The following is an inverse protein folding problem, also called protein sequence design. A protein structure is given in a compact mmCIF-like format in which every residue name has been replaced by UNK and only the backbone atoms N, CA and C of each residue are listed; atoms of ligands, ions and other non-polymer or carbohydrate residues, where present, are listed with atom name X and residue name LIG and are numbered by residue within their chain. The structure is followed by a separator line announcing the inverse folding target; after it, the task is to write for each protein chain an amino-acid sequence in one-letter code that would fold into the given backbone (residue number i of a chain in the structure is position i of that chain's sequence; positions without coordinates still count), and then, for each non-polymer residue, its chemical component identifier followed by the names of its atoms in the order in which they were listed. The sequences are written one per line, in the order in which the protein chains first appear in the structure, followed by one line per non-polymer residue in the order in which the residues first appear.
data_IF_514780585796
#
_entry.id   IF_514780585796
#
_cell.length_a   1.000
_cell.length_b   1.000
_cell.length_c   1.000
_cell.angle_alpha   90.00
_cell.angle_beta   90.00
_cell.angle_gamma   90.00
#
_symmetry.space_group_name_H-M   'P 1'
#
loop_
_entity.id
_entity.type
_entity.pdbx_description
1 polymer ?
#
# COMPACT_ATOMS: atom_id res chain seq x y z
N UNK A 1 26.48 -33.46 1.48
CA UNK A 1 24.95 -34.24 1.62
C UNK A 1 24.79 -35.23 0.91
N UNK A 2 24.47 -36.29 0.77
CA UNK A 2 24.49 -37.66 -0.63
C UNK A 2 23.36 -38.16 -0.11
N UNK A 3 22.68 -37.84 -1.27
CA UNK A 3 21.29 -38.69 -1.08
C UNK A 3 21.35 -40.23 -1.59
N UNK A 4 20.91 -40.88 -0.14
CA UNK A 4 21.38 -42.35 -0.30
C UNK A 4 20.49 -43.32 -0.41
N UNK A 5 19.12 -42.59 -0.78
CA UNK A 5 17.68 -43.39 -0.86
C UNK A 5 16.65 -42.72 -2.03
N UNK A 6 16.17 -43.29 -2.92
CA UNK A 6 14.84 -42.28 -4.08
C UNK A 6 14.26 -41.79 -3.25
N UNK A 7 13.85 -40.20 -3.46
CA UNK A 7 12.86 -39.88 -3.07
C UNK A 7 11.89 -39.84 -3.26
N UNK A 8 10.73 -40.18 -2.13
CA UNK A 8 9.13 -40.31 -1.95
C UNK A 8 8.62 -38.88 -2.46
N UNK A 9 7.31 -39.25 -3.10
CA UNK A 9 6.08 -38.12 -2.72
C UNK A 9 5.91 -37.20 -1.45
N UNK A 10 5.81 -35.91 -1.18
CA UNK A 10 5.79 -35.37 -0.58
C UNK A 10 3.85 -35.05 -0.68
N UNK A 11 3.23 -34.94 0.69
CA UNK A 11 2.34 -34.37 0.84
C UNK A 11 2.35 -32.98 0.07
N UNK A 12 0.72 -32.69 -0.56
CA UNK A 12 0.62 -31.51 -1.08
C UNK A 12 0.63 -30.27 0.05
N UNK A 13 0.71 -28.95 0.03
CA UNK A 13 0.79 -28.00 1.04
C UNK A 13 -0.65 -27.85 0.70
N UNK A 14 -1.42 -27.48 2.01
CA UNK A 14 -2.49 -27.45 2.30
C UNK A 14 -2.66 -25.74 2.44
N UNK A 15 -4.00 -25.19 2.42
CA UNK A 15 -4.01 -23.63 2.31
C UNK A 15 -4.27 -23.75 3.96
N UNK A 16 -4.16 -22.69 4.33
CA UNK A 16 -4.61 -22.08 5.54
C UNK A 16 -6.35 -21.73 5.40
N UNK A 17 -6.78 -21.72 7.11
CA UNK A 17 -8.33 -21.51 7.28
C UNK A 17 -8.12 -19.94 7.56
N UNK A 18 -7.04 -19.22 7.80
CA UNK A 18 -7.26 -17.81 7.77
C UNK A 18 -7.70 -17.05 6.87
N UNK A 19 -8.98 -16.62 7.71
CA UNK A 19 -10.09 -15.11 7.46
C UNK A 19 -9.30 -14.00 7.89
N UNK A 20 -9.06 -12.60 7.25
CA UNK A 20 -8.37 -11.61 6.99
C UNK A 20 -9.85 -11.14 7.94
N UNK A 21 -9.36 -10.28 8.88
CA UNK A 21 -10.54 -9.08 9.19
C UNK A 21 -10.68 -7.87 7.99
N UNK A 22 -11.90 -7.55 7.92
CA UNK A 22 -12.25 -6.50 7.30
C UNK A 22 -12.46 -5.31 7.84
N UNK A 23 -11.35 -4.33 7.76
CA UNK A 23 -11.48 -3.10 8.17
C UNK A 23 -12.84 -2.08 7.86
N UNK A 24 -13.20 -1.36 9.02
CA UNK A 24 -14.23 -0.56 8.92
C UNK A 24 -13.99 0.83 8.66
N UNK A 25 -14.76 1.36 8.25
CA UNK A 25 -14.94 3.22 8.06
C UNK A 25 -14.96 3.68 9.29
N UNK A 26 -14.10 4.36 9.79
CA UNK A 26 -15.01 5.51 11.16
C UNK A 26 -15.36 6.21 10.44
N UNK A 27 -16.79 6.78 11.12
CA UNK A 27 -17.20 7.80 10.65
C UNK A 27 -17.20 8.91 11.54
N UNK A 28 -16.32 8.83 12.52
CA UNK A 28 -15.85 10.82 12.63
C UNK A 28 -15.02 11.21 12.31
N UNK A 29 -14.30 10.58 11.09
CA UNK A 29 -13.38 11.36 9.64
C UNK A 29 -14.47 12.14 9.01
N UNK A 30 -14.00 13.03 9.05
CA UNK A 30 -15.17 14.44 8.13
C UNK A 30 -14.56 14.00 6.60
N UNK A 31 -15.61 14.73 5.69
CA UNK A 31 -15.58 14.62 4.21
C UNK A 31 -15.07 14.90 3.72
N UNK A 32 -14.55 15.86 4.47
CA UNK A 32 -13.26 16.83 3.67
C UNK A 32 -12.24 16.35 4.03
N UNK A 33 -11.90 15.98 5.09
CA UNK A 33 -10.43 15.24 5.21
C UNK A 33 -10.30 14.31 4.57
N UNK A 34 -11.28 13.15 4.50
CA UNK A 34 -11.04 11.96 3.48
C UNK A 34 -10.76 12.49 1.95
N UNK A 35 -11.38 13.47 1.74
CA UNK A 35 -11.53 14.15 0.00
C UNK A 35 -9.65 14.50 0.25
N UNK A 36 -9.56 15.14 1.20
CA UNK A 36 -8.09 16.19 1.26
C UNK A 36 -6.97 14.82 1.09
N UNK A 37 -7.32 13.79 2.01
CA UNK A 37 -6.33 12.74 2.07
C UNK A 37 -6.36 12.13 1.12
N UNK A 38 -7.52 11.51 0.30
CA UNK A 38 -7.70 10.71 -0.82
C UNK A 38 -6.84 11.57 -2.45
N UNK A 39 -6.84 12.81 -2.19
CA UNK A 39 -6.02 13.51 -3.55
C UNK A 39 -4.60 13.44 -3.12
N UNK A 40 -4.42 13.54 -1.87
CA UNK A 40 -2.75 13.61 -1.38
C UNK A 40 -2.73 12.44 -2.28
N UNK A 41 -3.01 10.93 -1.57
CA UNK A 41 -2.85 9.56 -1.91
C UNK A 41 -2.47 9.55 -3.48
N UNK A 42 -3.85 9.94 -4.14
CA UNK A 42 -3.97 9.57 -5.72
C UNK A 42 -2.45 10.35 -5.96
N UNK A 43 -1.66 11.44 -5.53
CA UNK A 43 -0.78 12.66 -6.05
C UNK A 43 0.41 11.99 -6.21
N UNK A 44 0.48 11.20 -4.78
CA UNK A 44 2.07 10.38 -4.41
C UNK A 44 1.86 9.29 -5.09
N UNK A 45 0.74 8.29 -4.84
CA UNK A 45 1.13 6.84 -5.66
C UNK A 45 0.90 6.76 -7.35
N UNK A 46 0.79 8.61 -8.01
CA UNK A 46 1.10 8.60 -9.30
C UNK A 46 2.37 9.09 -9.98
N UNK A 47 3.40 9.86 -8.40
CA UNK A 47 4.65 10.12 -8.19
C UNK A 47 5.40 8.72 -8.16
N UNK A 48 5.04 7.57 -7.29
CA UNK A 48 5.83 6.56 -6.48
C UNK A 48 6.22 6.13 -7.18
N UNK A 49 6.25 5.31 -8.16
CA UNK A 49 6.93 4.35 -9.25
C UNK A 49 7.76 4.94 -9.94
N UNK A 50 8.07 6.32 -10.29
CA UNK A 50 9.22 6.87 -11.31
C UNK A 50 9.74 8.26 -9.84
N UNK A 51 9.32 8.66 -8.79
CA UNK A 51 9.78 9.39 -7.89
C UNK A 51 11.44 8.77 -7.46
N UNK A 52 12.69 9.72 -7.44
CA UNK A 52 13.41 9.12 -6.69
C UNK A 52 13.38 9.08 -5.35
N UNK A 53 14.16 8.94 -4.16
CA UNK A 53 14.52 9.10 -2.85
C UNK A 53 14.24 10.43 -2.14
N UNK A 54 15.12 11.35 -2.42
CA UNK A 54 14.79 12.70 -2.53
C UNK A 54 13.32 13.33 -2.74
N UNK A 55 12.64 13.21 -3.89
CA UNK A 55 11.45 13.48 -4.00
C UNK A 55 10.55 12.69 -2.80
N UNK A 56 10.44 11.36 -2.66
CA UNK A 56 10.17 10.64 -1.79
C UNK A 56 9.42 11.31 -0.41
N UNK A 57 11.70 11.78 -0.19
CA UNK A 57 11.45 12.47 1.27
C UNK A 57 10.55 13.62 1.48
N UNK A 58 9.74 14.16 0.88
CA UNK A 58 8.98 15.43 0.74
C UNK A 58 7.48 14.77 1.15
N UNK A 59 7.27 13.05 0.78
CA UNK A 59 6.13 12.88 1.16
C UNK A 59 6.01 11.86 2.28
N UNK A 60 7.07 10.97 2.34
CA UNK A 60 7.19 9.69 3.42
C UNK A 60 8.43 10.42 3.99
N UNK A 61 8.38 10.42 5.53
CA UNK A 61 8.80 10.27 6.61
C UNK A 61 9.78 9.17 6.92
N UNK A 62 11.26 9.53 7.22
CA UNK A 62 11.97 8.61 7.12
C UNK A 62 12.36 7.31 6.34
N UNK A 63 11.94 7.31 5.44
CA UNK A 63 12.29 6.52 4.21
C UNK A 63 11.27 5.12 4.42
N UNK A 64 9.99 4.69 5.35
CA UNK A 64 9.34 3.94 5.48
C UNK A 64 8.26 3.17 4.23
N UNK A 65 8.36 3.92 2.81
CA UNK A 65 8.30 3.19 1.74
C UNK A 65 9.36 3.32 0.94
N UNK A 66 9.76 2.02 0.78
CA UNK A 66 10.93 1.56 -0.33
C UNK A 66 10.38 2.18 -1.68
N UNK A 67 11.29 2.77 -2.64
CA UNK A 67 10.86 2.88 -4.20
C UNK A 67 10.31 1.66 -4.68
N UNK A 68 9.62 1.57 -5.35
CA UNK A 68 9.03 0.27 -5.94
C UNK A 68 9.60 0.90 -7.63
N UNK A 69 10.66 -0.56 -7.43
CA UNK A 69 10.99 -1.16 -8.85
C UNK A 69 9.89 -1.72 -10.06
N UNK A 70 10.11 -1.02 -11.13
CA UNK A 70 8.88 -1.41 -12.46
C UNK A 70 8.44 -0.17 -13.11
N UNK A 71 8.02 -0.24 -14.03
CA UNK A 71 7.77 0.50 -15.45
C UNK A 71 6.01 0.50 -14.97
N UNK A 72 5.53 0.77 -13.64
CA UNK A 72 3.83 0.75 -13.31
C UNK A 72 3.15 2.20 -13.74
N UNK A 73 2.43 2.57 -14.49
CA UNK A 73 1.50 3.37 -14.81
C UNK A 73 0.23 3.06 -13.54
N UNK A 74 0.63 4.46 -12.37
CA UNK A 74 -1.00 4.64 -11.14
C UNK A 74 -2.24 4.56 -12.17
N UNK A 75 -3.25 3.34 -11.81
CA UNK A 75 -4.72 3.58 -12.33
C UNK A 75 -5.25 4.01 -11.14
N UNK A 76 -5.86 3.75 -9.98
CA UNK A 76 -6.22 3.91 -9.30
C UNK A 76 -6.71 3.55 -7.36
N UNK A 77 -7.09 3.99 -6.71
CA UNK A 77 -7.29 3.58 -5.30
C UNK A 77 -8.74 3.03 -5.01
N UNK A 78 -8.03 1.48 -4.61
CA UNK A 78 -9.39 0.65 -4.96
C UNK A 78 -9.66 0.42 -2.96
N UNK A 79 -10.99 0.85 -2.54
CA UNK A 79 -11.75 0.49 -1.22
C UNK A 79 -10.51 1.34 -0.51
N UNK A 80 -9.93 2.25 -0.65
CA UNK A 80 -9.29 3.17 0.77
C UNK A 80 -10.32 3.65 1.93
N UNK A 81 -10.14 2.94 3.43
CA UNK A 81 -10.67 2.65 4.70
C UNK A 81 -9.53 3.44 5.33
N UNK A 82 -10.42 4.64 5.85
CA UNK A 82 -9.72 6.08 6.50
C UNK A 82 -10.28 5.59 8.08
N UNK A 83 -9.13 5.52 9.08
CA UNK A 83 -9.35 5.34 10.83
C UNK A 83 -8.82 6.70 11.42
N UNK A 84 -9.86 7.04 12.64
CA UNK A 84 -9.06 7.89 12.96
C UNK A 84 -7.75 7.21 13.69
N UNK A 85 -6.74 7.75 14.20
CA UNK A 85 -5.66 7.21 15.16
C UNK A 85 -5.28 8.12 16.24
N UNK A 86 -5.53 9.21 16.95
CA UNK A 86 -5.38 10.35 17.80
C UNK A 86 -5.20 11.39 16.97
N UNK A 87 -4.07 11.87 16.79
CA UNK A 87 -3.59 13.54 15.74
C UNK A 87 -3.46 12.75 14.50
N UNK A 88 -2.96 11.72 13.90
CA UNK A 88 -2.86 10.89 13.39
C UNK A 88 -4.17 10.11 12.04
N UNK A 89 -3.90 9.84 10.96
CA UNK A 89 -5.08 9.40 10.28
C UNK A 89 -4.59 8.13 9.70
N UNK A 90 -5.45 6.44 10.03
CA UNK A 90 -4.86 5.84 9.58
C UNK A 90 -5.38 5.27 8.07
N UNK A 91 -4.80 4.79 7.17
CA UNK A 91 -5.72 4.31 6.02
C UNK A 91 -5.11 2.95 5.62
N UNK A 92 -5.72 2.31 5.40
CA UNK A 92 -5.71 0.79 4.56
C UNK A 92 -6.45 1.23 2.89
N UNK A 93 -5.62 0.92 2.32
CA UNK A 93 -5.77 0.85 0.89
C UNK A 93 -5.28 -0.03 -0.39
N UNK A 94 -5.68 -0.28 -1.32
CA UNK A 94 -5.55 -1.42 -2.39
C UNK A 94 -4.78 -0.15 -3.72
N UNK A 95 -3.33 -0.04 -4.63
CA UNK A 95 -3.34 0.65 -5.12
C UNK A 95 -3.44 -0.28 -6.36
N UNK A 96 -4.60 -0.04 -7.21
CA UNK A 96 -3.67 -0.74 -8.89
C UNK A 96 -2.89 0.04 -9.44
N UNK A 97 -2.39 -0.75 -9.86
CA UNK A 97 -1.63 0.01 -11.07
C UNK A 97 -1.35 -0.75 -12.30
N UNK A 98 -0.57 -0.50 -13.22
CA UNK A 98 -0.86 -0.61 -14.67
C UNK A 98 0.64 -1.15 -14.84
N UNK A 99 1.33 -2.61 -15.12
CA UNK A 99 2.61 -2.86 -15.93
C UNK A 99 2.49 -2.01 -17.24
N UNK A 100 3.30 -1.65 -17.40
CA UNK A 100 3.26 -0.96 -18.77
C UNK A 100 4.52 -2.12 -19.56
N UNK A 101 4.53 -2.98 -19.59
CA UNK A 101 5.48 -4.06 -20.20
C UNK A 101 4.28 -4.86 -20.40
N UNK A 102 3.92 -5.96 -19.15
CA UNK A 102 2.88 -6.73 -19.46
C UNK A 102 1.50 -6.56 -19.88
N UNK A 103 1.39 -5.11 -19.59
CA UNK A 103 -0.23 -4.77 -19.14
C UNK A 103 -0.98 -5.74 -18.68
N UNK A 104 -0.58 -6.22 -17.61
CA UNK A 104 -0.73 -6.65 -16.51
C UNK A 104 -1.25 -5.42 -15.30
N UNK A 105 -2.11 -6.29 -14.40
CA UNK A 105 -3.17 -5.28 -13.22
C UNK A 105 -2.26 -5.78 -12.16
N UNK A 106 -1.44 -4.97 -11.22
CA UNK A 106 -1.03 -4.78 -10.11
C UNK A 106 -1.75 -4.12 -9.12
N UNK A 107 -1.78 -5.16 -8.25
CA UNK A 107 -2.71 -4.56 -7.07
C UNK A 107 -2.01 -4.67 -5.75
N UNK A 108 -1.27 -3.55 -5.01
CA UNK A 108 -0.60 -3.53 -3.91
C UNK A 108 -1.21 -2.81 -3.12
N UNK A 109 -0.85 -3.63 -1.58
CA UNK A 109 -2.09 -3.26 -0.39
C UNK A 109 -0.83 -2.22 0.64
N UNK A 110 -1.75 -1.44 1.40
CA UNK A 110 -0.92 -0.60 1.70
C UNK A 110 -1.72 -0.41 3.22
N UNK A 111 -1.48 -0.69 4.19
CA UNK A 111 -1.59 -0.11 5.52
C UNK A 111 -0.45 1.15 5.48
N UNK A 112 -1.30 2.48 6.39
CA UNK A 112 -0.31 3.82 6.12
C UNK A 112 -0.53 4.73 7.02
N UNK A 113 -0.20 5.29 7.54
CA UNK A 113 -0.26 6.24 8.94
C UNK A 113 0.20 7.28 8.00
N UNK A 114 -0.86 8.32 8.23
CA UNK A 114 -0.85 9.75 8.02
C UNK A 114 -0.73 10.89 8.96
N UNK A 115 -0.02 11.76 8.83
CA UNK A 115 0.33 12.93 9.28
C UNK A 115 -0.27 14.07 9.00
N UNK A 116 -1.05 15.27 9.49
CA UNK A 116 -0.91 16.42 9.05
C UNK A 116 -0.66 17.67 10.11
N UNK A 117 0.25 17.89 9.32
CA UNK A 117 1.29 19.23 10.10
C UNK A 117 0.04 20.25 8.85
N UNK A 118 1.21 20.90 8.08
CA UNK A 118 0.90 22.01 7.29
C UNK A 118 0.51 21.21 5.66
N UNK A 119 1.27 20.03 5.67
CA UNK A 119 0.69 19.22 4.42
C UNK A 119 0.80 17.41 4.63
N UNK A 120 0.16 16.72 4.36
CA UNK A 120 -0.02 15.28 4.68
C UNK A 120 1.33 14.89 4.22
N UNK A 121 1.58 14.15 5.35
CA UNK A 121 2.83 12.99 5.38
C UNK A 121 2.52 11.53 5.90
N UNK A 122 3.22 10.69 4.76
CA UNK A 122 3.31 9.12 5.16
C UNK A 122 4.10 9.10 6.05
N UNK A 123 3.77 8.46 7.51
CA UNK A 123 5.03 8.32 8.60
C UNK A 123 4.92 6.97 9.34
N UNK A 124 4.09 6.20 8.77
CA UNK A 124 4.14 4.84 8.87
C UNK A 124 3.36 3.98 7.60
#
# INVERSE_FOLDING_TARGET
MVITQNPTLAPAVQKSKYEPKVQEADVSVSSDTVKDATAFLETFFKLYPTATEKELAYYVKDGVLAPVSGDYVFSELVNPVFTKDGDNLKVSVSVKYLDNKSKMTQISQYELMLHKDDNWKIVE
#
